data_IF_670745065476
#
_entry.id   IF_670745065476
#
_cell.length_a   1.000
_cell.length_b   1.000
_cell.length_c   1.000
_cell.angle_alpha   90.00
_cell.angle_beta   90.00
_cell.angle_gamma   90.00
#
_symmetry.space_group_name_H-M   'P 1'
#
loop_
_entity.id
_entity.type
_entity.pdbx_description
1 polymer ?
#
# COMPACT_ATOMS: atom_id res chain seq x y z
N UNK A 1 32.99 12.31 -11.49
CA UNK A 1 32.60 13.34 -10.63
C UNK A 1 31.44 13.49 -10.73
N UNK A 2 30.21 12.86 -9.77
CA UNK A 2 28.56 12.77 -9.84
C UNK A 2 27.92 14.27 -9.17
N UNK A 3 27.75 15.39 -9.71
CA UNK A 3 26.88 16.54 -8.87
C UNK A 3 25.63 16.15 -8.71
N UNK A 4 25.47 15.74 -7.00
CA UNK A 4 23.96 15.79 -6.58
C UNK A 4 23.43 17.34 -6.71
N UNK A 5 22.67 18.04 -7.54
CA UNK A 5 21.95 18.93 -6.99
C UNK A 5 20.48 18.71 -6.57
N UNK A 6 20.22 19.89 -5.60
CA UNK A 6 18.83 19.44 -4.88
C UNK A 6 18.07 20.04 -5.67
N UNK A 7 16.63 19.64 -5.89
CA UNK A 7 15.90 20.04 -6.45
C UNK A 7 14.68 20.72 -5.15
N UNK A 8 14.10 21.54 -5.78
CA UNK A 8 12.37 21.63 -5.26
C UNK A 8 11.46 20.99 -6.00
N UNK A 9 10.21 20.61 -4.98
CA UNK A 9 8.85 19.55 -5.75
C UNK A 9 8.71 20.00 -7.65
N UNK A 10 9.07 21.28 -8.32
CA UNK A 10 9.09 22.03 -9.33
C UNK A 10 10.60 21.03 -10.30
N UNK A 11 11.46 20.80 -9.54
CA UNK A 11 12.61 20.29 -10.23
C UNK A 11 13.63 21.45 -10.71
N UNK A 12 13.43 22.93 -9.88
CA UNK A 12 14.22 23.95 -9.70
C UNK A 12 15.90 23.73 -8.70
N UNK A 13 16.85 23.88 -8.97
CA UNK A 13 17.92 23.84 -8.18
C UNK A 13 17.40 24.44 -6.32
N UNK A 14 17.41 23.61 -5.42
CA UNK A 14 17.26 24.61 -4.25
C UNK A 14 18.59 25.37 -3.96
N UNK A 15 18.56 26.56 -3.73
CA UNK A 15 19.35 27.26 -3.07
C UNK A 15 20.33 26.55 -2.21
N UNK A 16 21.88 26.83 -2.17
CA UNK A 16 23.07 25.86 -1.30
C UNK A 16 22.89 25.92 0.02
N UNK A 17 21.66 27.15 0.59
CA UNK A 17 21.99 27.63 2.37
C UNK A 17 20.17 27.09 2.47
N UNK A 18 19.25 26.60 1.75
CA UNK A 18 17.96 26.03 2.13
C UNK A 18 18.26 24.85 2.72
N UNK A 19 17.34 24.53 4.01
CA UNK A 19 17.32 23.44 4.76
C UNK A 19 16.98 22.06 4.23
N UNK A 20 17.74 21.37 3.88
CA UNK A 20 17.36 19.62 3.50
C UNK A 20 16.10 19.55 4.12
N UNK A 21 15.20 19.20 4.01
CA UNK A 21 14.22 18.14 4.35
C UNK A 21 14.53 16.84 4.56
N UNK A 22 15.02 16.49 5.65
CA UNK A 22 14.90 15.51 6.98
C UNK A 22 14.18 14.30 6.65
N UNK A 23 14.91 13.00 6.11
CA UNK A 23 13.69 12.22 6.04
C UNK A 23 13.31 11.86 7.64
N UNK A 24 11.87 11.74 8.11
CA UNK A 24 11.51 11.36 9.07
C UNK A 24 10.52 10.29 9.05
N UNK A 25 11.10 9.01 9.66
CA UNK A 25 10.27 8.02 9.55
C UNK A 25 9.05 8.03 9.87
N UNK A 26 8.03 7.20 9.37
CA UNK A 26 6.59 7.30 10.42
C UNK A 26 6.56 6.69 11.29
N UNK A 27 5.11 7.22 11.84
CA UNK A 27 5.25 6.51 13.29
C UNK A 27 3.91 6.04 13.40
N UNK A 28 3.36 5.08 13.71
CA UNK A 28 2.59 3.78 13.73
C UNK A 28 1.43 4.21 15.43
N UNK A 29 0.33 3.92 14.85
CA UNK A 29 0.02 4.07 16.51
C UNK A 29 -0.55 2.40 16.91
N UNK A 30 -0.65 2.07 17.90
CA UNK A 30 -1.18 0.86 18.51
C UNK A 30 -2.83 0.82 17.93
N UNK A 31 -3.43 0.03 17.20
CA UNK A 31 -4.79 0.11 16.90
C UNK A 31 -5.25 -1.23 17.41
N UNK A 32 -4.71 -1.69 18.37
CA UNK A 32 -5.58 -3.19 18.74
C UNK A 32 -6.75 -2.90 20.05
N UNK A 33 -6.70 -1.85 20.22
CA UNK A 33 -8.19 -1.01 20.98
C UNK A 33 -8.66 0.17 20.51
N UNK A 34 -8.47 -0.13 18.92
CA UNK A 34 -9.07 1.48 18.12
C UNK A 34 -10.84 1.65 18.45
N UNK A 35 -11.53 2.80 18.64
CA UNK A 35 -12.31 2.80 18.69
C UNK A 35 -12.87 2.52 17.44
N UNK A 36 -12.38 3.01 16.36
CA UNK A 36 -13.05 2.80 14.77
C UNK A 36 -12.14 2.06 14.30
N UNK A 37 -12.79 1.19 13.14
CA UNK A 37 -11.79 0.56 12.00
C UNK A 37 -12.64 0.73 10.75
N UNK A 38 -12.00 0.35 9.87
CA UNK A 38 -12.45 0.42 8.12
C UNK A 38 -11.79 -0.91 7.34
N UNK A 39 -12.92 -1.26 6.33
CA UNK A 39 -13.03 -2.34 6.09
C UNK A 39 -11.94 -1.85 4.73
N UNK A 40 -10.73 -2.61 4.07
CA UNK A 40 -10.26 -2.16 2.60
C UNK A 40 -10.66 -3.38 1.80
N UNK A 41 -10.86 -3.56 0.69
CA UNK A 41 -11.03 -4.52 -0.19
C UNK A 41 -9.86 -4.41 -1.16
N UNK A 42 -9.15 -5.15 -1.06
CA UNK A 42 -7.74 -5.13 -1.68
C UNK A 42 -6.65 -5.16 -1.17
N UNK A 43 -5.61 -6.21 -1.08
CA UNK A 43 -3.88 -5.69 -0.67
C UNK A 43 -3.13 -5.51 -1.79
N UNK A 44 -3.98 -4.88 -2.84
CA UNK A 44 -2.61 -3.88 -3.29
C UNK A 44 -2.12 -2.59 -3.07
N UNK A 45 -1.11 -1.94 -3.91
CA UNK A 45 -0.69 -0.68 -3.39
C UNK A 45 -1.85 0.30 -2.28
N UNK A 46 -2.44 0.31 -3.35
CA UNK A 46 -4.06 1.42 -2.75
C UNK A 46 -4.05 1.04 -1.24
N UNK A 47 -4.52 -0.78 -1.55
CA UNK A 47 -5.25 -0.77 0.25
C UNK A 47 -4.08 -0.67 1.26
N UNK A 48 -2.55 -1.39 1.03
CA UNK A 48 -1.56 -1.57 1.89
C UNK A 48 -1.07 0.05 2.37
N UNK A 49 -0.91 1.52 1.62
CA UNK A 49 -0.77 2.39 1.71
C UNK A 49 -2.24 3.06 2.81
N UNK A 50 -3.09 2.82 2.54
CA UNK A 50 -4.53 2.80 3.22
C UNK A 50 -4.41 2.73 4.50
N UNK A 51 -4.36 1.09 4.66
CA UNK A 51 -3.98 0.68 5.94
C UNK A 51 -2.78 1.48 6.89
N UNK A 52 -2.05 1.55 6.26
CA UNK A 52 -0.96 2.18 6.58
C UNK A 52 -1.10 3.90 7.45
N UNK A 53 -2.23 4.24 6.84
CA UNK A 53 -2.87 5.77 6.97
C UNK A 53 -3.24 5.70 8.00
N UNK A 54 -4.56 5.16 7.75
CA UNK A 54 -5.54 4.56 9.32
C UNK A 54 -4.87 4.38 10.04
N UNK A 55 -4.10 3.75 10.47
CA UNK A 55 -2.36 3.21 11.51
C UNK A 55 -2.41 4.55 12.21
N UNK A 56 -1.70 5.14 11.33
CA UNK A 56 -1.01 6.68 11.50
C UNK A 56 -2.14 7.64 12.32
N UNK A 57 -3.26 7.54 11.89
CA UNK A 57 -4.69 8.26 12.38
C UNK A 57 -5.37 6.99 13.78
N UNK A 58 -5.05 6.21 14.03
CA UNK A 58 -5.41 5.69 15.36
C UNK A 58 -6.39 4.53 14.89
N UNK A 59 -6.79 4.37 13.83
CA UNK A 59 -8.04 3.63 13.29
C UNK A 59 -7.31 2.46 12.87
N UNK A 60 -8.32 1.28 13.32
CA UNK A 60 -7.86 0.06 12.70
C UNK A 60 -8.47 -0.71 11.24
N UNK A 61 -7.54 -1.07 10.86
CA UNK A 61 -7.67 -1.94 9.29
C UNK A 61 -8.02 -2.96 9.02
N UNK A 62 -8.65 -3.01 8.29
CA UNK A 62 -9.47 -4.52 8.00
C UNK A 62 -9.28 -4.73 6.88
N UNK A 63 -8.19 -5.87 6.40
CA UNK A 63 -8.00 -5.52 5.30
C UNK A 63 -8.55 -7.35 4.06
N UNK A 64 -9.63 -7.51 3.34
CA UNK A 64 -9.84 -8.51 3.16
C UNK A 64 -9.26 -8.72 1.15
N UNK A 65 -8.43 -9.55 0.91
CA UNK A 65 -8.11 -10.01 -0.32
C UNK A 65 -8.27 -11.26 -0.66
N UNK A 66 -8.48 -11.08 -2.08
CA UNK A 66 -8.83 -12.25 -2.83
C UNK A 66 -7.76 -13.78 -2.58
N UNK A 67 -6.44 -12.76 -3.17
CA UNK A 67 -5.28 -14.01 -3.43
C UNK A 67 -4.53 -14.16 -2.00
N UNK A 68 -3.79 -14.86 -2.59
CA UNK A 68 -2.74 -15.27 -1.12
C UNK A 68 -1.76 -14.45 -0.75
N UNK A 69 -1.20 -14.29 0.21
CA UNK A 69 0.41 -13.52 0.59
C UNK A 69 1.16 -13.81 -0.53
N UNK A 70 2.15 -12.80 -0.48
CA UNK A 70 3.17 -12.34 -1.68
C UNK A 70 4.34 -13.85 -1.60
N UNK A 71 4.68 -14.68 -0.65
CA UNK A 71 5.57 -15.76 -0.33
C UNK A 71 4.62 -16.55 -1.17
N UNK A 72 3.46 -17.03 -0.58
CA UNK A 72 2.71 -17.99 -1.46
C UNK A 72 2.09 -17.82 -2.54
N UNK A 73 1.85 -16.53 -3.21
CA UNK A 73 1.81 -15.78 -4.66
C UNK A 73 2.79 -16.18 -5.62
N UNK A 74 4.29 -16.21 -4.91
CA UNK A 74 5.38 -16.63 -5.44
C UNK A 74 5.54 -18.14 -6.43
N UNK A 75 4.85 -18.81 -5.26
CA UNK A 75 4.62 -20.47 -5.49
C UNK A 75 3.93 -20.70 -6.93
N UNK A 76 2.32 -20.13 -6.61
CA UNK A 76 1.33 -20.24 -7.84
C UNK A 76 2.48 -19.47 -9.01
N UNK A 77 2.80 -18.27 -8.94
CA UNK A 77 3.32 -17.54 -10.38
C UNK A 77 4.40 -18.12 -11.02
N UNK A 78 5.69 -19.52 -9.91
CA UNK A 78 5.87 -20.42 -10.63
C UNK A 78 5.99 -21.94 -11.01
N UNK A 79 4.06 -21.71 -10.55
CA UNK A 79 3.60 -23.03 -10.90
C UNK A 79 3.23 -22.91 -12.45
N UNK A 80 2.76 -21.56 -12.78
CA UNK A 80 2.36 -20.85 -14.06
C UNK A 80 2.75 -20.86 -15.21
N UNK A 81 4.42 -20.29 -14.84
CA UNK A 81 5.46 -20.37 -15.35
C UNK A 81 6.06 -21.55 -16.04
N UNK A 82 5.76 -22.67 -15.11
CA UNK A 82 5.80 -24.22 -16.04
C UNK A 82 4.93 -24.11 -16.64
N UNK A 83 4.03 -23.81 -16.86
CA UNK A 83 2.35 -24.14 -17.59
C UNK A 83 2.38 -25.56 -16.46
N UNK A 84 2.02 -25.86 -15.62
CA UNK A 84 1.63 -26.40 -14.05
C UNK A 84 0.17 -26.45 -13.46
N UNK A 85 0.00 -24.68 -14.32
CA UNK A 85 -1.28 -24.52 -13.30
C UNK A 85 -1.81 -22.84 -13.20
N UNK A 86 -2.82 -22.77 -13.73
CA UNK A 86 -3.53 -21.48 -12.60
C UNK A 86 -4.09 -20.99 -11.87
N UNK A 87 -3.71 -20.45 -11.16
CA UNK A 87 -4.58 -19.96 -9.92
C UNK A 87 -5.56 -18.93 -9.77
N UNK A 88 -6.39 -18.57 -10.56
CA UNK A 88 -7.33 -17.67 -10.34
C UNK A 88 -7.70 -16.44 -9.82
N UNK A 89 -7.08 -17.16 -8.72
CA UNK A 89 -7.34 -15.62 -7.86
C UNK A 89 -5.89 -15.34 -7.00
N UNK A 90 -5.19 -15.90 -7.10
CA UNK A 90 -3.83 -15.99 -6.94
C UNK A 90 -2.46 -15.92 -8.33
N UNK A 91 -2.22 -15.16 -8.85
CA UNK A 91 -1.21 -15.05 -10.27
C UNK A 91 -0.76 -13.57 -10.55
N UNK A 92 -0.55 -13.15 -11.44
CA UNK A 92 0.31 -12.46 -11.61
C UNK A 92 -0.33 -11.03 -11.26
N UNK A 93 -1.78 -11.01 -11.23
CA UNK A 93 -3.05 -10.05 -11.41
C UNK A 93 -3.81 -10.20 -9.89
N UNK A 94 -3.64 -10.88 -9.51
CA UNK A 94 -4.12 -11.10 -8.14
C UNK A 94 -3.45 -11.50 -6.80
N UNK A 95 -3.45 -11.15 -5.31
CA UNK A 95 -2.68 -11.15 -4.37
C UNK A 95 -2.26 -10.09 -3.93
N UNK A 96 -1.27 -10.45 -2.51
CA UNK A 96 -1.06 -9.54 -2.05
C UNK A 96 0.33 -8.58 -2.77
N UNK A 97 0.17 -7.09 -2.23
CA UNK A 97 1.20 -6.48 -3.76
C UNK A 97 0.31 -5.82 -4.69
N UNK A 98 -0.74 -6.68 -5.26
CA UNK A 98 -1.14 -6.40 -6.37
C UNK A 98 -0.28 -7.07 -7.80
N UNK A 99 -0.80 -6.38 -9.30
CA UNK A 99 0.11 -6.47 -9.92
C UNK A 99 1.51 -6.14 -10.61
N UNK A 100 2.12 -5.09 -9.78
CA UNK A 100 3.16 -4.66 -9.27
C UNK A 100 4.28 -5.49 -8.92
N UNK A 101 3.74 -6.38 -8.01
CA UNK A 101 4.82 -6.56 -6.77
C UNK A 101 5.95 -7.43 -7.86
N UNK A 102 5.59 -8.58 -8.98
CA UNK A 102 6.39 -9.23 -9.13
C UNK A 102 7.19 -8.58 -10.31
N UNK A 103 6.97 -7.25 -10.77
CA UNK A 103 7.79 -6.27 -11.77
C UNK A 103 9.39 -6.05 -11.38
N UNK A 104 9.63 -4.83 -12.19
CA UNK A 104 10.97 -4.35 -11.93
C UNK A 104 11.41 -3.17 -10.96
N UNK A 105 10.14 -2.73 -10.18
CA UNK A 105 9.48 -1.58 -9.39
C UNK A 105 10.05 -0.71 -9.84
N UNK A 106 9.94 0.20 -11.26
CA UNK A 106 10.17 0.97 -11.14
C UNK A 106 9.03 2.30 -11.10
N UNK A 107 9.71 3.29 -10.12
CA UNK A 107 8.93 4.35 -9.40
C UNK A 107 8.94 5.47 -10.17
N UNK A 108 7.92 5.61 -11.43
CA UNK A 108 7.91 6.76 -12.17
C UNK A 108 6.59 7.17 -12.24
N UNK A 109 5.80 8.84 -11.78
CA UNK A 109 4.60 8.91 -11.98
C UNK A 109 4.71 10.20 -12.68
N UNK A 110 4.17 10.53 -14.40
CA UNK A 110 3.80 11.63 -14.55
C UNK A 110 2.90 12.59 -13.71
N UNK A 111 2.44 12.09 -13.23
CA UNK A 111 0.99 12.66 -11.99
C UNK A 111 1.87 13.63 -10.69
N UNK A 112 1.82 14.92 -11.03
CA UNK A 112 2.46 15.92 -9.76
C UNK A 112 1.51 16.48 -9.19
N UNK A 113 -0.35 16.26 -10.06
CA UNK A 113 -1.03 17.08 -9.16
C UNK A 113 -1.82 17.14 -8.24
N UNK A 114 -1.54 15.37 -7.81
CA UNK A 114 -2.30 14.84 -6.73
C UNK A 114 -1.41 14.25 -6.17
N UNK A 115 -2.17 14.26 -4.87
CA UNK A 115 -1.20 12.97 -3.92
C UNK A 115 0.18 13.77 -3.47
N UNK A 116 0.82 13.24 -2.23
CA UNK A 116 2.13 13.19 -1.49
C UNK A 116 2.76 11.82 -1.99
N UNK A 117 3.46 12.49 -3.51
CA UNK A 117 4.76 11.08 -3.97
C UNK A 117 5.65 11.01 -3.02
N UNK A 118 6.19 12.00 -2.36
CA UNK A 118 7.48 11.81 -1.13
C UNK A 118 7.27 10.97 -0.03
N UNK A 119 5.80 10.81 0.04
CA UNK A 119 5.28 10.31 1.22
C UNK A 119 5.41 8.84 1.08
N UNK A 120 4.75 8.22 -0.08
CA UNK A 120 5.13 7.37 -0.59
C UNK A 120 6.45 6.73 -1.04
N UNK A 121 7.48 7.71 -1.50
CA UNK A 121 8.60 7.12 -1.65
C UNK A 121 9.45 7.09 -0.19
N UNK A 122 9.03 7.19 1.20
CA UNK A 122 9.26 7.50 2.11
C UNK A 122 8.53 6.19 2.85
N UNK A 123 7.83 5.66 2.26
CA UNK A 123 7.37 4.59 3.22
C UNK A 123 8.27 3.25 2.48
N UNK A 124 8.08 3.48 0.99
CA UNK A 124 8.81 2.37 0.67
C UNK A 124 10.26 2.33 0.82
N UNK A 125 11.26 3.06 1.02
CA UNK A 125 12.25 3.39 2.14
C UNK A 125 12.06 2.95 3.27
N UNK A 126 11.20 3.11 4.22
CA UNK A 126 10.63 2.57 5.52
C UNK A 126 10.99 1.57 5.39
N UNK A 127 10.02 0.38 4.63
CA UNK A 127 9.87 -0.69 4.76
C UNK A 127 11.00 -1.47 3.73
N UNK A 128 12.32 -0.79 3.33
CA UNK A 128 13.52 -1.31 2.70
C UNK A 128 13.85 -1.10 1.39
N UNK A 129 13.07 -0.33 0.92
CA UNK A 129 13.73 0.24 -0.82
C UNK A 129 14.92 1.03 -0.59
N UNK A 130 15.97 1.26 -1.64
CA UNK A 130 17.49 1.85 -1.46
C UNK A 130 16.98 3.20 -1.52
N UNK A 131 18.02 4.06 -0.72
CA UNK A 131 18.31 5.61 -0.28
C UNK A 131 17.51 6.04 -1.53
N UNK A 132 18.12 5.57 -2.60
CA UNK A 132 17.78 6.05 -4.34
C UNK A 132 16.49 6.18 -4.37
N UNK A 133 15.69 5.82 -4.02
CA UNK A 133 14.20 5.91 -3.81
C UNK A 133 14.17 7.78 -3.17
N UNK A 134 14.55 8.59 -2.55
CA UNK A 134 14.36 9.14 -2.14
C UNK A 134 14.88 10.40 -2.77
N UNK A 135 15.95 10.52 -3.82
CA UNK A 135 16.12 11.61 -4.58
C UNK A 135 16.35 11.45 -5.93
N UNK A 136 16.32 9.86 -6.77
CA UNK A 136 16.55 10.09 -7.89
C UNK A 136 14.80 10.21 -8.96
N UNK A 137 14.92 11.09 -9.55
CA UNK A 137 13.66 11.09 -10.48
C UNK A 137 13.02 9.94 -10.87
N UNK A 138 14.07 8.60 -11.41
CA UNK A 138 13.65 7.36 -11.96
C UNK A 138 14.13 6.52 -11.03
N UNK A 139 13.63 6.42 -9.71
CA UNK A 139 14.05 5.41 -8.48
C UNK A 139 13.51 3.87 -9.16
N UNK A 140 14.28 3.19 -8.90
CA UNK A 140 13.70 1.87 -8.91
C UNK A 140 14.12 1.06 -7.65
N UNK A 141 13.12 -0.03 -7.80
CA UNK A 141 13.17 -0.75 -6.27
C UNK A 141 13.93 -1.94 -6.89
N UNK A 142 13.54 -2.45 -7.77
CA UNK A 142 14.60 -4.36 -8.15
C UNK A 142 13.07 -5.51 -7.80
N UNK A 143 13.07 -5.95 -8.21
CA UNK A 143 12.00 -7.19 -8.12
C UNK A 143 12.41 -7.88 -7.66
N UNK A 144 13.46 -8.06 -6.82
CA UNK A 144 13.66 -9.18 -5.57
C UNK A 144 13.12 -8.32 -4.43
N UNK A 145 13.23 -6.95 -3.98
CA UNK A 145 13.25 -6.20 -3.32
C UNK A 145 11.91 -6.20 -2.82
N UNK A 146 10.61 -6.05 -3.92
CA UNK A 146 9.35 -5.49 -3.73
C UNK A 146 8.45 -6.34 -3.17
N UNK A 147 8.95 -7.96 -3.26
CA UNK A 147 8.24 -8.93 -2.30
C UNK A 147 8.62 -8.54 -1.22
N UNK A 148 9.52 -8.39 -0.42
CA UNK A 148 9.88 -8.08 0.64
C UNK A 148 9.57 -7.10 1.51
N UNK A 149 9.50 -5.84 0.72
CA UNK A 149 8.92 -4.75 1.27
C UNK A 149 7.56 -4.88 1.16
N UNK A 150 6.73 -5.46 0.39
CA UNK A 150 5.56 -5.66 0.95
C UNK A 150 5.14 -6.42 1.81
N UNK A 151 6.19 -7.62 2.24
CA UNK A 151 6.01 -8.41 3.20
C UNK A 151 5.87 -7.30 4.77
N UNK A 152 6.89 -6.67 4.90
CA UNK A 152 7.34 -5.47 6.10
C UNK A 152 5.95 -4.64 6.13
N UNK A 153 5.67 -4.19 4.96
CA UNK A 153 4.27 -3.85 4.95
C UNK A 153 3.29 -4.31 5.99
N UNK A 154 2.84 -5.46 5.28
CA UNK A 154 2.14 -6.63 6.11
C UNK A 154 2.05 -6.49 7.95
N UNK A 155 3.69 -7.10 7.86
CA UNK A 155 3.94 -7.16 9.00
C UNK A 155 4.01 -5.84 10.15
N UNK A 156 4.27 -4.84 9.73
CA UNK A 156 3.95 -3.22 10.29
C UNK A 156 2.46 -3.36 10.41
N UNK A 157 1.73 -3.41 9.40
CA UNK A 157 -0.09 -3.79 10.21
C UNK A 157 -0.47 -4.28 11.11
N UNK A 158 0.37 -5.35 11.01
CA UNK A 158 -0.62 -6.91 11.57
C UNK A 158 0.11 -6.38 13.08
N UNK A 159 1.18 -6.32 13.54
CA UNK A 159 2.38 -5.85 14.57
C UNK A 159 1.44 -4.59 15.36
N UNK A 160 0.52 -3.62 14.38
CA UNK A 160 -0.24 -2.91 14.95
C UNK A 160 -1.58 -2.50 15.47
N UNK A 161 -1.90 -3.84 15.10
CA UNK A 161 -3.55 -4.52 15.28
C UNK A 161 -4.53 -4.29 14.28
N UNK A 162 -3.83 -4.33 13.19
CA UNK A 162 -4.61 -4.72 11.64
C UNK A 162 -4.60 -5.65 11.41
N UNK A 163 -5.70 -5.90 10.91
CA UNK A 163 -5.96 -7.72 10.21
C UNK A 163 -5.91 -7.47 8.56
N UNK A 164 -5.53 -8.75 8.36
CA UNK A 164 -5.46 -9.20 6.89
C UNK A 164 -5.87 -10.41 6.84
N UNK A 165 -7.18 -10.95 5.73
CA UNK A 165 -7.79 -11.64 5.52
C UNK A 165 -7.38 -12.25 4.34
N UNK A 166 -6.63 -12.84 3.75
CA UNK A 166 -6.20 -13.35 2.76
C UNK A 166 -7.20 -14.72 1.77
N UNK A 167 -7.33 -14.93 0.56
CA UNK A 167 -8.09 -16.13 0.02
C UNK A 167 -9.78 -15.79 0.40
N UNK A 168 -9.84 -14.26 0.61
CA UNK A 168 -11.04 -14.08 1.20
C UNK A 168 -11.58 -12.98 0.05
N UNK A 169 -12.81 -13.18 -1.00
CA UNK A 169 -13.22 -12.44 -2.04
C UNK A 169 -14.44 -12.11 -1.70
N UNK A 170 -14.16 -10.57 -1.71
CA UNK A 170 -15.81 -10.00 -1.54
C UNK A 170 -16.44 -9.97 -2.55
N UNK A 171 -17.61 -10.69 -2.74
CA UNK A 171 -18.45 -10.76 -3.85
C UNK A 171 -19.78 -9.45 -4.50
N UNK A 172 -19.80 -8.79 -3.12
CA UNK A 172 -21.41 -7.85 -3.55
C UNK A 172 -20.77 -7.11 -1.71
N UNK A 173 -21.14 -5.82 -1.92
CA UNK A 173 -22.06 -5.16 -0.90
C UNK A 173 -23.05 -4.70 -1.04
N UNK A 174 -23.76 -4.45 -0.32
CA UNK A 174 -25.51 -4.22 -0.04
C UNK A 174 -25.64 -3.44 1.15
N UNK A 175 -25.95 -2.10 0.89
CA UNK A 175 -26.23 -1.30 1.59
C UNK A 175 -27.03 -1.70 2.67
N UNK A 176 -27.02 -1.59 3.88
CA UNK A 176 -27.86 -1.45 5.65
C UNK A 176 -28.05 -0.30 5.24
N UNK A 177 -30.08 -0.09 4.55
CA UNK A 177 -31.00 0.87 4.67
C UNK A 177 -30.96 0.62 6.42
N UNK A 178 -30.78 1.53 6.79
CA UNK A 178 -31.19 1.46 8.65
C UNK A 178 -32.09 2.51 8.47
N UNK A 179 -33.29 2.24 7.71
CA UNK A 179 -35.02 2.87 8.20
C UNK A 179 -34.68 3.72 9.49
N UNK A 180 -34.89 5.61 9.32
CA UNK A 180 -34.88 6.18 10.63
C UNK A 180 -36.21 5.71 10.84
N UNK A 181 -36.27 4.96 12.58
CA UNK A 181 -37.30 4.65 13.33
C UNK A 181 -38.02 6.03 13.55
N UNK A 182 -39.04 6.08 13.38
CA UNK A 182 -40.26 7.10 13.34
C UNK A 182 -40.54 8.53 12.14
N UNK A 183 -41.79 7.24 11.16
CA UNK A 183 -43.11 8.11 11.08
C UNK A 183 -43.61 7.42 10.69
N UNK A 184 -44.39 7.00 10.84
CA UNK A 184 -45.61 6.13 10.88
C UNK A 184 -46.80 7.09 9.66
N UNK A 185 -46.42 7.60 8.87
CA UNK A 185 -47.81 8.26 8.74
C UNK A 185 -49.18 7.35 8.49
N UNK A 186 -50.03 7.59 9.35
CA UNK A 186 -51.39 7.34 9.10
C UNK A 186 -52.08 7.95 7.88
N UNK A 187 -52.32 7.15 6.97
CA UNK A 187 -53.13 7.87 5.70
C UNK A 187 -54.50 7.94 6.41
N UNK A 188 -55.12 8.56 6.25
CA UNK A 188 -56.54 8.67 6.44
C UNK A 188 -57.28 8.66 4.77
#
# INVERSE_FOLDING_TARGET
MHLTVLVDEQGKPIAKDAPIPLYEAPVFQDVHQAEHSAVIIGAGPAGLFAALTLIEHGIKPIIYERGKEVSARKRDIALLNRNEGLNPESNYCFGEGGAGTFSDGKLFSRSKKRGNMQRVMELFHYFGAPDTVLYEAHAHIGSDKLPTIIKNMRECILSHGGEIHFETKIESLKPHLTSPQGEEKKTR
#
